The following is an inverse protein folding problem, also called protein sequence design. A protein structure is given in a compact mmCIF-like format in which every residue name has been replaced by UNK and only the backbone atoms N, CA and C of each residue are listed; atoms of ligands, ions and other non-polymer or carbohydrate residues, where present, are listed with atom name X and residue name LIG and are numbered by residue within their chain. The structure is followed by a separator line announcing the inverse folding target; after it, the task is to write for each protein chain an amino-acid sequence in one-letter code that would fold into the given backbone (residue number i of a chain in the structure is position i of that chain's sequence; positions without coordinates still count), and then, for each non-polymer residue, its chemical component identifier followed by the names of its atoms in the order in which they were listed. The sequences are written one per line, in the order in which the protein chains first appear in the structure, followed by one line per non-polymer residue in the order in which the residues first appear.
data_IF_484413935096
#
_entry.id   IF_484413935096
#
_cell.length_a   1.000
_cell.length_b   1.000
_cell.length_c   1.000
_cell.angle_alpha   90.00
_cell.angle_beta   90.00
_cell.angle_gamma   90.00
#
_symmetry.space_group_name_H-M   'P 1'
#
loop_
_entity.id
_entity.type
_entity.pdbx_description
1 polymer ?
#
# COMPACT_ATOMS: atom_id res chain seq x y z
N UNK A 1 -8.66 25.96 -9.79
CA UNK A 1 -8.85 25.20 -8.68
C UNK A 1 -9.39 23.45 -8.48
N UNK A 2 -8.66 23.14 -7.85
CA UNK A 2 -8.28 21.69 -7.09
C UNK A 2 -9.57 21.74 -6.38
N UNK A 3 -10.88 20.77 -6.26
CA UNK A 3 -11.87 20.96 -5.31
C UNK A 3 -11.07 19.77 -4.43
N UNK A 4 -11.28 20.05 -3.40
CA UNK A 4 -11.19 19.60 -1.88
C UNK A 4 -11.53 17.81 -2.14
N UNK A 5 -10.75 17.08 -2.07
CA UNK A 5 -11.10 15.68 -2.51
C UNK A 5 -11.65 15.25 -1.34
N UNK A 6 -12.49 14.90 -0.74
CA UNK A 6 -13.58 14.78 0.47
C UNK A 6 -12.53 13.44 1.23
N UNK A 7 -12.05 13.73 2.29
CA UNK A 7 -11.28 12.70 2.97
C UNK A 7 -12.04 11.46 3.10
N UNK A 8 -11.90 10.00 2.29
CA UNK A 8 -12.96 9.50 2.34
C UNK A 8 -11.98 8.39 3.85
N UNK A 9 -12.94 8.07 4.42
CA UNK A 9 -12.30 7.46 5.69
C UNK A 9 -11.54 5.92 5.34
N UNK A 10 -11.09 5.18 6.10
CA UNK A 10 -10.10 4.37 5.70
C UNK A 10 -11.32 2.90 5.06
N UNK A 11 -12.52 3.07 5.38
CA UNK A 11 -13.39 1.56 4.74
C UNK A 11 -14.04 2.22 3.33
N UNK A 12 -13.56 3.26 2.93
CA UNK A 12 -14.06 4.14 2.21
C UNK A 12 -13.53 3.51 0.40
N UNK A 13 -12.21 3.21 0.83
CA UNK A 13 -11.20 3.00 -0.45
C UNK A 13 -11.22 1.28 -0.89
N UNK A 14 -11.95 1.91 -2.11
CA UNK A 14 -12.48 0.39 -2.89
C UNK A 14 -10.92 0.03 -3.40
N UNK A 15 -10.72 -0.85 -3.54
CA UNK A 15 -9.17 -2.09 -4.13
C UNK A 15 -9.37 -3.35 -2.67
N UNK A 16 -8.19 -3.42 -2.24
CA UNK A 16 -8.00 -4.02 -0.95
C UNK A 16 -8.90 -4.21 0.01
N UNK A 17 -9.45 -5.36 0.65
CA UNK A 17 -10.22 -5.35 1.42
C UNK A 17 -9.40 -5.47 2.10
N UNK A 18 -8.74 -4.38 3.21
CA UNK A 18 -8.47 -4.51 4.49
C UNK A 18 -9.31 -5.26 5.49
N UNK A 19 -9.64 -6.49 5.68
CA UNK A 19 -10.12 -7.45 6.42
C UNK A 19 -10.04 -6.64 7.67
N UNK A 20 -11.81 -6.69 7.84
CA UNK A 20 -11.63 -5.83 9.53
C UNK A 20 -11.55 -6.78 10.48
N UNK A 21 -10.42 -6.61 11.28
CA UNK A 21 -9.97 -6.80 12.16
C UNK A 21 -11.10 -8.08 12.90
N UNK A 22 -10.72 -8.98 12.85
CA UNK A 22 -11.79 -9.70 13.08
C UNK A 22 -11.56 -10.05 14.63
N UNK A 23 -12.47 -9.20 15.56
CA UNK A 23 -12.87 -9.40 16.68
C UNK A 23 -13.54 -10.77 16.58
N UNK A 24 -13.62 -11.45 15.55
CA UNK A 24 -14.28 -12.65 15.39
C UNK A 24 -13.67 -13.64 16.17
N UNK A 25 -13.17 -13.54 17.71
CA UNK A 25 -12.63 -14.70 17.86
C UNK A 25 -14.04 -15.50 18.40
N UNK A 26 -14.68 -15.69 17.38
CA UNK A 26 -15.58 -16.99 17.55
C UNK A 26 -14.53 -18.31 17.52
N UNK A 27 -14.80 -18.49 18.88
CA UNK A 27 -14.37 -19.34 19.72
C UNK A 27 -14.93 -20.89 18.48
N UNK A 28 -14.40 -20.89 17.63
CA UNK A 28 -14.87 -22.37 16.70
C UNK A 28 -13.72 -23.13 17.80
N UNK A 29 -14.40 -24.30 18.76
CA UNK A 29 -13.83 -25.44 18.28
C UNK A 29 -12.79 -25.64 17.48
N UNK A 30 -12.03 -25.65 17.80
CA UNK A 30 -10.98 -26.08 16.52
C UNK A 30 -11.45 -27.36 15.89
N UNK A 31 -12.27 -27.73 15.32
CA UNK A 31 -12.04 -29.11 14.84
C UNK A 31 -10.31 -28.84 13.81
N UNK A 32 -9.48 -29.55 14.35
CA UNK A 32 -7.98 -29.63 14.60
C UNK A 32 -7.96 -29.83 12.78
N UNK A 33 -7.26 -28.24 12.12
CA UNK A 33 -6.76 -27.82 11.13
C UNK A 33 -5.84 -29.12 11.00
N UNK A 34 -6.16 -30.75 10.74
CA UNK A 34 -5.20 -31.32 10.12
C UNK A 34 -4.00 -30.59 9.19
N UNK A 35 -3.46 -30.28 10.04
CA UNK A 35 -1.67 -29.57 9.25
C UNK A 35 -1.82 -31.25 7.79
N UNK A 36 -2.26 -30.26 7.21
CA UNK A 36 -1.94 -31.26 5.75
C UNK A 36 0.03 -31.31 5.85
N UNK A 37 -0.25 -32.91 6.32
CA UNK A 37 1.33 -33.33 6.02
C UNK A 37 1.17 -34.14 4.63
N UNK A 38 2.10 -32.86 3.91
CA UNK A 38 2.90 -33.30 2.51
C UNK A 38 2.76 -32.48 1.22
N UNK A 39 3.15 -31.25 2.24
CA UNK A 39 3.50 -30.31 1.11
C UNK A 39 5.35 -30.45 1.27
N UNK A 40 6.30 -30.50 -0.22
CA UNK A 40 7.28 -30.80 -0.38
C UNK A 40 7.71 -29.66 1.06
N UNK A 41 8.97 -30.33 1.03
CA UNK A 41 9.43 -30.15 2.55
C UNK A 41 10.49 -28.40 1.76
N UNK A 42 9.51 -27.71 2.66
CA UNK A 42 10.64 -26.37 2.27
C UNK A 42 11.21 -26.15 3.51
N UNK A 43 12.19 -26.00 3.28
CA UNK A 43 13.42 -25.79 4.61
C UNK A 43 12.76 -24.57 6.19
N UNK A 44 13.42 -24.35 6.69
CA UNK A 44 13.16 -24.09 7.96
C UNK A 44 12.75 -22.65 7.56
N UNK A 45 11.22 -22.24 7.83
CA UNK A 45 10.19 -20.96 7.35
C UNK A 45 11.21 -20.47 8.68
N UNK A 46 12.09 -19.63 8.60
CA UNK A 46 12.12 -18.32 9.13
C UNK A 46 11.21 -17.06 9.64
N UNK A 47 10.29 -17.96 10.17
CA UNK A 47 9.10 -16.62 10.34
C UNK A 47 10.22 -15.07 11.23
N UNK A 48 10.33 -13.87 10.48
CA UNK A 48 10.96 -12.85 11.08
C UNK A 48 9.46 -11.93 11.74
N UNK A 49 9.64 -11.85 12.69
CA UNK A 49 8.60 -10.71 13.10
C UNK A 49 8.59 -9.57 12.49
N UNK A 50 7.22 -8.86 11.81
CA UNK A 50 6.97 -7.82 11.81
C UNK A 50 6.84 -6.59 12.70
N UNK A 51 8.04 -5.90 12.45
CA UNK A 51 8.50 -4.83 12.80
C UNK A 51 7.65 -3.42 12.72
N UNK A 52 7.84 -2.61 13.78
CA UNK A 52 6.98 -1.16 13.57
C UNK A 52 8.12 -0.87 13.29
N UNK A 53 9.41 -0.63 12.97
CA UNK A 53 10.34 -0.14 12.55
C UNK A 53 10.43 0.06 11.20
N UNK A 54 10.39 -1.42 10.39
CA UNK A 54 10.38 -1.72 8.98
C UNK A 54 9.05 -1.60 8.74
N UNK A 55 7.69 -1.27 9.02
CA UNK A 55 6.78 -0.56 8.37
C UNK A 55 6.88 0.78 8.98
N UNK A 56 7.61 1.31 9.94
CA UNK A 56 7.84 3.08 9.29
C UNK A 56 8.34 3.16 8.49
N UNK A 57 10.32 2.29 8.42
CA UNK A 57 10.83 2.71 6.93
C UNK A 57 9.73 2.36 5.63
N UNK A 58 8.87 1.56 5.54
CA UNK A 58 8.32 1.92 4.26
C UNK A 58 7.26 3.02 4.24
N UNK A 59 6.50 3.99 5.27
CA UNK A 59 5.86 4.91 5.51
C UNK A 59 7.22 5.90 4.78
N UNK A 60 8.07 5.88 5.54
CA UNK A 60 9.00 7.42 5.18
C UNK A 60 9.09 7.12 3.93
N UNK A 61 9.65 6.13 3.20
CA UNK A 61 10.00 5.47 1.79
C UNK A 61 8.79 6.32 0.81
N UNK A 62 7.72 5.97 1.23
CA UNK A 62 6.46 6.35 0.55
C UNK A 62 6.10 7.94 0.41
N UNK A 63 6.17 8.25 1.34
CA UNK A 63 5.99 9.98 1.75
C UNK A 63 7.08 10.30 0.86
N UNK A 64 8.02 9.76 1.03
CA UNK A 64 9.40 10.92 0.43
C UNK A 64 9.08 10.27 -1.62
N UNK A 65 8.42 9.51 -2.03
CA UNK A 65 8.39 9.14 -3.10
C UNK A 65 7.02 10.09 -3.70
N UNK A 66 5.72 10.39 -2.46
CA UNK A 66 4.73 11.31 -3.01
C UNK A 66 5.23 12.58 -2.97
N UNK A 67 5.85 13.14 -2.05
CA UNK A 67 6.84 14.28 -2.37
C UNK A 67 7.38 14.53 -3.77
N UNK A 68 8.21 13.88 -3.67
CA UNK A 68 9.08 14.30 -5.31
C UNK A 68 8.14 14.06 -6.45
N UNK A 69 7.30 13.47 -6.78
CA UNK A 69 6.86 13.36 -8.00
C UNK A 69 6.33 14.26 -8.32
N UNK A 70 6.19 14.55 -9.86
CA UNK A 70 5.69 15.74 -10.64
C UNK A 70 4.81 14.98 -11.83
N UNK A 71 3.49 15.49 -11.68
CA UNK A 71 2.45 14.83 -12.81
C UNK A 71 3.55 15.17 -13.96
N UNK A 72 3.73 14.34 -15.26
CA UNK A 72 4.12 14.37 -16.37
C UNK A 72 3.05 14.43 -17.59
N UNK A 73 1.71 13.82 -17.34
CA UNK A 73 0.23 13.72 -18.22
C UNK A 73 0.45 15.23 -18.62
N UNK A 74 -0.48 15.25 -20.01
CA UNK A 74 -0.30 16.44 -20.75
C UNK A 74 -1.74 16.85 -19.87
N UNK A 75 -1.78 18.18 -19.72
CA UNK A 75 -3.26 19.04 -18.78
C UNK A 75 -4.07 18.55 -19.87
N UNK A 76 -5.45 18.52 -18.88
CA UNK A 76 -6.65 18.60 -19.98
C UNK A 76 -6.81 17.22 -20.66
N UNK A 77 -5.86 16.10 -20.46
CA UNK A 77 -5.68 15.22 -21.50
C UNK A 77 -6.44 13.57 -20.09
N UNK A 78 -7.16 12.35 -21.26
CA UNK A 78 -7.09 11.32 -19.84
C UNK A 78 -6.57 10.69 -19.58
N UNK A 79 -5.41 10.97 -20.22
CA UNK A 79 -3.91 10.59 -19.20
C UNK A 79 -4.07 11.79 -17.78
N UNK A 80 -4.37 12.47 -17.91
CA UNK A 80 -3.98 13.60 -16.53
C UNK A 80 -4.93 12.96 -15.65
N UNK A 81 -6.19 12.52 -15.84
CA UNK A 81 -7.28 11.98 -15.07
C UNK A 81 -6.64 10.89 -14.28
N UNK A 82 -6.20 9.74 -15.15
CA UNK A 82 -5.88 8.52 -14.64
C UNK A 82 -4.87 8.58 -13.54
N UNK A 83 -3.83 9.48 -14.08
CA UNK A 83 -2.29 10.04 -12.71
C UNK A 83 -3.64 10.66 -11.48
N UNK A 84 -4.13 11.32 -11.86
CA UNK A 84 -4.69 11.74 -10.55
C UNK A 84 -5.46 10.82 -10.04
N UNK A 85 -6.53 9.93 -10.53
CA UNK A 85 -7.33 8.97 -10.21
C UNK A 85 -5.29 7.96 -9.35
N UNK A 86 -4.62 7.98 -10.22
CA UNK A 86 -3.68 6.70 -9.45
C UNK A 86 -3.13 7.38 -8.02
N UNK A 87 -3.10 8.94 -7.73
CA UNK A 87 -2.05 9.75 -6.99
C UNK A 87 -3.06 9.63 -6.03
N UNK A 88 -4.39 9.91 -5.88
CA UNK A 88 -5.80 9.43 -5.13
C UNK A 88 -5.72 8.18 -4.27
N UNK A 89 -5.71 7.35 -4.90
CA UNK A 89 -5.48 6.02 -4.65
C UNK A 89 -3.64 5.37 -3.88
N UNK A 90 -2.76 5.87 -4.24
CA UNK A 90 -1.64 6.08 -3.61
C UNK A 90 -1.79 6.78 -2.36
N UNK A 91 -2.14 8.15 -2.02
CA UNK A 91 -2.19 8.70 -1.39
C UNK A 91 -3.06 8.26 -0.16
N UNK A 92 -4.60 7.58 -0.37
CA UNK A 92 -5.97 7.46 0.54
C UNK A 92 -4.84 6.24 1.20
N UNK A 93 -4.34 5.43 0.32
CA UNK A 93 -3.67 4.13 1.23
C UNK A 93 -2.42 4.43 1.44
N UNK A 94 -1.76 5.34 1.45
CA UNK A 94 -0.89 6.08 2.61
C UNK A 94 -1.32 5.98 3.61
N UNK A 95 -2.69 7.30 3.58
CA UNK A 95 -3.32 7.54 4.62
C UNK A 95 -3.51 6.91 5.64
N UNK A 96 -4.43 5.45 4.90
CA UNK A 96 -4.56 4.20 5.44
C UNK A 96 -3.34 3.70 6.77
N UNK A 97 -2.70 3.41 6.09
CA UNK A 97 -1.50 2.59 6.48
C UNK A 97 -0.82 3.19 7.78
N UNK A 98 -0.57 4.77 7.82
CA UNK A 98 -0.30 5.71 8.76
C UNK A 98 -1.27 5.92 9.75
N UNK A 99 -2.42 5.45 9.72
CA UNK A 99 -3.45 5.22 10.58
C UNK A 99 -3.10 4.34 11.38
N UNK A 100 -2.94 3.06 10.71
CA UNK A 100 -3.12 1.58 11.50
C UNK A 100 -1.58 1.64 11.93
N UNK A 101 -0.79 2.49 11.32
CA UNK A 101 0.54 2.21 11.88
C UNK A 101 0.74 2.70 13.54
N UNK A 102 -0.37 4.15 13.51
CA UNK A 102 -0.50 5.09 14.69
C UNK A 102 -1.32 4.07 15.72
N UNK A 103 -2.60 3.16 15.70
CA UNK A 103 -2.86 2.25 16.04
C UNK A 103 -2.40 1.04 16.64
N UNK A 104 -1.24 0.56 16.52
CA UNK A 104 -0.06 -0.40 16.46
C UNK A 104 -1.08 -1.85 15.83
N UNK A 105 -1.73 -1.78 14.66
CA UNK A 105 -2.08 -2.40 13.73
C UNK A 105 -0.68 -2.47 12.69
N UNK A 106 0.19 -3.44 12.93
CA UNK A 106 1.63 -3.11 11.65
C UNK A 106 1.15 -4.10 10.34
N UNK A 107 0.35 -5.13 10.47
CA UNK A 107 0.02 -6.17 9.04
C UNK A 107 -0.86 -5.38 8.24
N UNK A 108 -2.07 -4.07 8.62
CA UNK A 108 -2.82 -3.69 8.11
C UNK A 108 -1.94 -2.34 7.67
N UNK A 109 -1.11 -2.03 8.14
CA UNK A 109 -0.21 -0.48 7.93
C UNK A 109 0.65 -1.05 6.98
N UNK A 110 1.11 -2.44 7.06
CA UNK A 110 2.12 -2.75 5.94
C UNK A 110 1.27 -3.47 4.72
N UNK A 111 0.23 -3.41 4.92
CA UNK A 111 -0.16 -4.44 3.69
C UNK A 111 -0.94 -2.83 2.97
N UNK A 112 -1.24 -1.71 3.80
CA UNK A 112 -1.71 -0.40 3.04
C UNK A 112 -0.45 0.29 2.78
N UNK A 113 0.76 0.55 2.99
CA UNK A 113 1.88 1.35 2.50
C UNK A 113 2.68 0.42 1.23
N UNK A 114 2.28 -0.68 1.30
CA UNK A 114 2.88 -1.80 0.26
C UNK A 114 2.00 -1.42 -0.92
N UNK A 115 0.55 -1.19 -0.89
CA UNK A 115 -0.23 -1.07 -1.61
C UNK A 115 -0.03 0.46 -2.28
N UNK A 116 0.09 1.15 -1.86
CA UNK A 116 0.14 2.49 -2.23
C UNK A 116 1.55 3.12 -2.38
N UNK A 117 2.29 2.41 -2.37
CA UNK A 117 3.92 2.34 -3.39
C UNK A 117 3.55 1.92 -4.33
N UNK A 118 2.61 0.55 -4.62
CA UNK A 118 2.08 -0.15 -6.15
C UNK A 118 2.20 0.74 -6.94
N UNK A 119 0.70 1.65 -6.80
CA UNK A 119 0.16 2.83 -7.35
C UNK A 119 1.10 4.02 -8.03
N UNK A 120 2.40 4.34 -6.96
CA UNK A 120 3.30 4.79 -7.64
C UNK A 120 4.07 4.59 -8.67
N UNK A 121 4.61 3.04 -7.95
CA UNK A 121 5.63 2.57 -9.76
C UNK A 121 4.84 2.31 -10.48
N UNK A 122 3.31 1.96 -10.43
CA UNK A 122 2.71 1.59 -11.81
C UNK A 122 2.57 3.00 -12.53
N UNK A 123 2.03 4.35 -11.98
CA UNK A 123 2.24 5.84 -12.19
C UNK A 123 3.54 6.27 -13.17
N UNK A 124 4.68 5.70 -12.50
CA UNK A 124 6.20 6.01 -12.61
C UNK A 124 6.40 4.88 -14.07
N UNK A 125 5.98 3.93 -13.52
CA UNK A 125 6.07 3.22 -15.39
C UNK A 125 5.32 3.65 -16.46
N UNK A 126 4.02 3.78 -16.14
CA UNK A 126 3.39 4.45 -17.29
C UNK A 126 3.73 5.92 -17.81
N UNK A 127 4.25 6.42 -17.09
CA UNK A 127 4.95 8.12 -17.08
C UNK A 127 3.74 9.01 -17.61
N UNK A 128 3.13 8.81 -15.90
CA UNK A 128 2.21 9.87 -15.33
C UNK A 128 2.67 10.57 -14.53
N UNK A 129 3.84 10.40 -14.29
CA UNK A 129 4.55 11.54 -13.18
C UNK A 129 6.09 11.05 -13.67
N UNK A 130 7.39 12.44 -13.39
CA UNK A 130 8.22 12.56 -13.31
C UNK A 130 9.11 12.53 -11.95
N UNK A 131 9.96 11.16 -11.50
CA UNK A 131 10.58 10.92 -10.70
C UNK A 131 12.22 11.00 -10.95
N UNK A 132 12.74 11.53 -11.67
CA UNK A 132 14.00 12.45 -11.97
C UNK A 132 14.97 11.21 -12.28
N UNK A 133 14.19 9.90 -12.28
CA UNK A 133 15.12 8.23 -12.50
C UNK A 133 15.91 8.51 -11.08
N UNK A 134 14.76 8.58 -10.17
CA UNK A 134 15.16 8.22 -8.47
C UNK A 134 14.35 6.55 -8.94
N UNK A 135 15.85 5.27 -8.99
CA UNK A 135 15.62 4.20 -8.69
C UNK A 135 15.79 3.46 -7.22
N UNK A 136 15.70 4.82 -6.28
CA UNK A 136 15.61 4.63 -4.87
C UNK A 136 14.19 4.46 -4.30
N UNK A 137 13.16 5.34 -4.80
CA UNK A 137 12.21 5.29 -4.86
C UNK A 137 10.94 4.88 -5.64
N UNK A 138 11.46 4.65 -6.46
CA UNK A 138 10.50 3.78 -7.48
C UNK A 138 10.81 2.87 -8.31
N UNK A 139 10.13 1.92 -8.80
CA UNK A 139 10.63 1.21 -9.68
C UNK A 139 10.75 1.18 -11.02
N UNK A 140 11.75 1.62 -11.03
CA UNK A 140 11.69 2.09 -13.01
C UNK A 140 11.80 1.14 -13.65
N UNK A 141 10.78 0.95 -15.04
CA UNK A 141 11.02 0.68 -16.49
C UNK A 141 12.59 0.65 -16.82
N UNK A 142 13.37 -0.36 -16.79
CA UNK A 142 14.51 -0.59 -17.34
C UNK A 142 14.73 -0.88 -19.04
#
# INVERSE_FOLDING_TARGET
MRRPVGRRGPSEVGGILVPADGDEEEGGEGDGVEEAEGGPERGPVTSVPLSARHVRAYLEKTAAALEKLRLAAPARSHLEHIAEDFLEMAEAYYEDGDHFYAEGDLVNAFACVNYAHGWLDAGARLGLWDVEEDDQLFTLAG
#
